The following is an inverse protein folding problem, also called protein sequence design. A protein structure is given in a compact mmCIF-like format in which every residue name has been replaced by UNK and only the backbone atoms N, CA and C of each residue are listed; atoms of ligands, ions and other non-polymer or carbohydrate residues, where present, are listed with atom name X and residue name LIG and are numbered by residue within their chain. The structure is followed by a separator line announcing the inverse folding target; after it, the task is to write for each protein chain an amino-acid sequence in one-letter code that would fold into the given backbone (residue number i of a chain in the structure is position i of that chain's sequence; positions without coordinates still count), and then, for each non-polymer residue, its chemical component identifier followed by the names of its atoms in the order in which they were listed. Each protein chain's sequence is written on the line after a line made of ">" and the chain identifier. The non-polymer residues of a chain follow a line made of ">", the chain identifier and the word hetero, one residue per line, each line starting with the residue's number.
data_IF_502350169239
#
_entry.id   IF_502350169239
#
_cell.length_a   1.000
_cell.length_b   1.000
_cell.length_c   1.000
_cell.angle_alpha   90.00
_cell.angle_beta   90.00
_cell.angle_gamma   90.00
#
_symmetry.space_group_name_H-M   'P 1'
#
loop_
_entity.id
_entity.type
_entity.pdbx_description
1 polymer ?
#
# COMPACT_ATOMS: atom_id res chain seq x y z
N UNK A 1 11.77 25.09 52.15
CA UNK A 1 13.17 25.59 51.10
C UNK A 1 12.25 25.23 49.59
N UNK A 2 11.78 26.28 49.17
CA UNK A 2 10.93 26.62 48.18
C UNK A 2 11.86 25.95 46.69
N UNK A 3 11.06 24.41 46.43
CA UNK A 3 11.21 23.35 45.43
C UNK A 3 10.44 23.84 44.34
N UNK A 4 10.03 24.90 44.15
CA UNK A 4 8.53 25.17 43.14
C UNK A 4 9.96 26.05 42.08
N UNK A 5 10.57 27.60 42.78
CA UNK A 5 11.46 28.20 42.59
C UNK A 5 12.78 27.32 41.99
N UNK A 6 13.01 26.06 41.94
CA UNK A 6 14.07 25.61 41.58
C UNK A 6 13.69 24.68 40.29
N UNK A 7 12.56 24.29 40.17
CA UNK A 7 12.07 23.77 39.55
C UNK A 7 11.40 24.38 37.61
N UNK A 8 11.24 25.82 38.26
CA UNK A 8 10.93 27.03 37.60
C UNK A 8 12.40 27.67 36.64
N UNK A 9 13.35 27.69 37.34
CA UNK A 9 14.69 27.82 36.88
C UNK A 9 15.38 27.01 36.21
N UNK A 10 14.85 25.64 36.07
CA UNK A 10 15.80 24.09 35.53
C UNK A 10 14.58 24.27 33.93
N UNK A 11 13.74 24.67 34.24
CA UNK A 11 12.50 24.63 32.94
C UNK A 11 12.79 25.93 32.17
N UNK A 12 13.38 27.39 32.62
CA UNK A 12 13.20 28.36 31.47
C UNK A 12 15.32 28.21 31.10
N UNK A 13 15.94 27.33 31.87
CA UNK A 13 17.16 27.01 31.44
C UNK A 13 17.08 26.08 29.69
N UNK A 14 16.43 24.90 30.18
CA UNK A 14 16.11 24.23 29.43
C UNK A 14 15.15 24.48 27.96
N UNK A 15 14.39 25.51 28.19
CA UNK A 15 13.80 26.11 27.20
C UNK A 15 14.75 27.06 26.38
N UNK A 16 15.74 28.02 27.08
CA UNK A 16 17.00 28.71 26.42
C UNK A 16 17.72 27.78 25.42
N UNK A 17 18.15 26.74 25.96
CA UNK A 17 18.86 25.81 25.26
C UNK A 17 18.48 25.06 24.10
N UNK A 18 17.04 25.07 24.08
CA UNK A 18 16.42 24.37 22.79
C UNK A 18 16.24 25.82 21.90
N UNK A 19 16.28 26.86 22.85
CA UNK A 19 15.96 27.68 21.22
C UNK A 19 16.87 27.98 20.50
N UNK A 20 18.39 28.03 21.41
CA UNK A 20 19.67 28.43 20.75
C UNK A 20 19.73 27.11 19.70
N UNK A 21 19.38 25.61 20.40
CA UNK A 21 19.32 24.50 19.07
C UNK A 21 18.46 25.24 17.99
N UNK A 22 17.48 25.29 18.17
CA UNK A 22 16.40 25.37 16.71
C UNK A 22 16.97 26.87 15.90
N UNK A 23 17.79 27.88 16.70
CA UNK A 23 18.67 28.72 15.64
C UNK A 23 19.54 28.67 14.88
N UNK A 24 20.45 27.71 15.50
CA UNK A 24 21.38 26.81 14.84
C UNK A 24 21.00 25.69 13.59
N UNK A 25 19.95 25.30 13.70
CA UNK A 25 19.44 24.43 12.41
C UNK A 25 18.39 25.19 10.98
N UNK A 26 17.91 26.27 11.34
CA UNK A 26 16.99 26.98 10.44
C UNK A 26 18.42 28.09 9.97
N UNK A 27 18.22 28.16 8.66
CA UNK A 27 18.53 28.51 7.02
C UNK A 27 18.64 30.27 7.03
N UNK A 28 18.24 30.72 8.31
CA UNK A 28 17.52 31.92 7.95
C UNK A 28 18.83 32.70 8.85
N UNK A 29 18.66 34.12 9.04
CA UNK A 29 19.86 35.14 9.83
C UNK A 29 19.09 35.09 10.92
N UNK A 30 20.19 34.92 11.61
CA UNK A 30 19.76 35.10 13.11
C UNK A 30 19.11 35.85 13.74
N UNK A 31 18.82 37.39 13.41
CA UNK A 31 17.56 38.27 13.63
C UNK A 31 15.94 37.77 13.41
N UNK A 32 16.07 36.98 12.23
CA UNK A 32 14.81 36.45 12.35
C UNK A 32 14.66 35.07 13.00
N UNK A 33 15.78 34.28 13.13
CA UNK A 33 16.06 32.96 13.50
C UNK A 33 15.00 32.91 14.81
N UNK A 34 15.48 33.92 15.55
CA UNK A 34 15.43 33.97 17.48
C UNK A 34 13.84 33.72 17.60
N UNK A 35 13.28 34.89 17.07
CA UNK A 35 11.95 35.10 17.10
C UNK A 35 10.60 33.98 16.74
N UNK A 36 11.46 33.33 15.77
CA UNK A 36 10.73 32.08 15.03
C UNK A 36 10.91 30.72 16.19
N UNK A 37 12.52 30.78 16.49
CA UNK A 37 12.73 29.53 17.47
C UNK A 37 11.76 29.47 18.54
N UNK A 38 11.71 30.72 19.65
CA UNK A 38 11.17 31.48 20.67
C UNK A 38 9.75 31.07 20.77
N UNK A 39 9.05 31.09 19.23
CA UNK A 39 7.18 31.19 19.07
C UNK A 39 7.47 29.22 19.14
N UNK A 40 8.31 28.39 18.08
CA UNK A 40 8.17 27.09 17.95
C UNK A 40 8.67 26.30 19.49
N UNK A 41 9.33 26.90 20.56
CA UNK A 41 10.06 25.95 21.41
C UNK A 41 8.50 26.06 22.50
N UNK A 42 8.24 27.51 22.62
CA UNK A 42 6.97 27.61 23.09
C UNK A 42 6.05 26.87 23.30
N UNK A 43 5.50 27.11 21.47
CA UNK A 43 4.68 26.18 21.35
C UNK A 43 4.51 24.15 21.57
N UNK A 44 6.20 23.89 21.63
CA UNK A 44 6.58 22.32 22.20
C UNK A 44 6.41 22.39 23.83
N UNK A 45 6.59 23.18 24.58
CA UNK A 45 6.92 23.80 25.82
C UNK A 45 5.32 23.31 26.38
N UNK A 46 4.90 24.18 25.87
CA UNK A 46 3.13 24.44 26.14
C UNK A 46 1.81 23.38 25.78
N UNK A 47 1.53 22.71 26.91
CA UNK A 47 0.49 21.32 26.51
C UNK A 47 -0.52 22.12 26.47
N UNK A 48 -1.13 21.76 24.77
CA UNK A 48 -2.58 22.15 24.25
C UNK A 48 -3.34 21.22 25.03
N UNK A 49 -3.95 21.45 26.01
CA UNK A 49 -5.79 20.57 26.74
C UNK A 49 -6.24 20.65 25.40
N UNK A 50 -7.19 19.54 25.01
CA UNK A 50 -8.27 18.80 24.51
C UNK A 50 -9.40 20.00 24.72
N UNK A 51 -10.50 19.99 24.06
CA UNK A 51 -11.44 20.90 24.46
C UNK A 51 -12.44 19.71 25.10
N UNK A 52 -13.39 20.15 26.04
CA UNK A 52 -14.54 19.45 26.79
C UNK A 52 -15.51 18.47 25.93
N UNK A 53 -15.20 18.69 24.64
CA UNK A 53 -16.38 18.22 23.46
C UNK A 53 -15.64 18.58 22.49
N UNK A 54 -15.06 17.16 21.92
CA UNK A 54 -14.21 17.11 20.70
C UNK A 54 -14.66 16.06 19.92
N UNK A 55 -14.58 16.08 18.41
CA UNK A 55 -14.69 14.99 17.72
C UNK A 55 -13.80 13.64 17.81
N UNK A 56 -13.83 13.02 17.49
CA UNK A 56 -12.80 11.52 16.89
C UNK A 56 -13.58 10.32 16.28
N UNK A 57 -13.05 9.32 16.05
CA UNK A 57 -13.36 7.99 15.99
C UNK A 57 -13.43 6.96 17.02
N UNK A 58 -14.24 6.16 16.32
CA UNK A 58 -14.23 4.97 17.09
C UNK A 58 -13.95 3.47 16.04
N UNK A 59 -12.68 3.21 16.21
CA UNK A 59 -12.16 1.88 15.02
C UNK A 59 -12.35 0.76 16.24
N UNK A 60 -13.18 0.03 15.57
CA UNK A 60 -12.75 -1.76 15.89
C UNK A 60 -12.12 -2.22 15.20
N UNK A 61 -11.10 -2.84 15.58
CA UNK A 61 -10.42 -4.25 14.76
C UNK A 61 -10.32 -5.26 15.41
N UNK A 62 -9.42 -6.66 14.97
CA UNK A 62 -9.21 -7.59 15.55
C UNK A 62 -7.73 -8.00 14.57
N UNK A 63 -6.38 -8.18 15.85
CA UNK A 63 -5.42 -8.50 15.28
C UNK A 63 -4.80 -9.72 15.58
N UNK A 64 -4.52 -10.81 14.67
CA UNK A 64 -3.96 -12.02 15.63
C UNK A 64 -5.21 -12.84 16.32
N UNK A 65 -6.30 -12.36 15.73
CA UNK A 65 -7.40 -13.11 16.89
C UNK A 65 -7.33 -12.12 18.00
N UNK A 66 -6.92 -10.83 17.85
CA UNK A 66 -7.05 -9.95 19.48
C UNK A 66 -8.25 -8.75 19.22
N UNK A 67 -9.16 -8.45 20.23
CA UNK A 67 -9.78 -7.49 19.77
C UNK A 67 -9.35 -6.05 20.16
N UNK A 68 -9.16 -4.80 19.67
CA UNK A 68 -9.22 -3.95 19.98
C UNK A 68 -9.56 -2.95 19.12
N UNK A 69 -10.20 -1.91 20.41
CA UNK A 69 -10.50 -0.25 19.97
C UNK A 69 -9.76 0.34 19.82
N UNK A 70 -9.42 1.39 19.15
CA UNK A 70 -8.83 2.85 18.67
C UNK A 70 -10.10 4.00 18.61
N UNK A 71 -9.77 4.52 19.71
CA UNK A 71 -10.87 6.08 19.78
C UNK A 71 -9.66 6.96 19.38
N UNK A 72 -9.87 8.28 18.52
CA UNK A 72 -9.05 8.98 18.64
C UNK A 72 -9.77 10.13 19.22
N UNK A 73 -8.97 11.31 19.54
CA UNK A 73 -9.61 12.60 19.90
C UNK A 73 -8.91 13.95 18.73
N UNK A 74 -9.58 14.64 18.16
CA UNK A 74 -9.17 15.66 17.84
C UNK A 74 -9.51 17.11 18.10
N UNK A 75 -8.38 17.61 17.68
CA UNK A 75 -8.54 19.46 18.03
C UNK A 75 -9.90 19.87 17.10
N UNK A 76 -10.44 21.15 17.16
CA UNK A 76 -11.37 22.10 15.97
C UNK A 76 -10.64 21.67 14.63
N UNK A 77 -9.14 21.97 14.69
CA UNK A 77 -8.30 22.10 13.25
C UNK A 77 -8.72 20.99 12.53
N UNK A 78 -8.90 19.68 13.49
CA UNK A 78 -8.82 18.25 12.75
C UNK A 78 -7.20 17.82 12.74
N UNK A 79 -6.13 18.20 13.30
CA UNK A 79 -5.47 17.27 13.96
C UNK A 79 -5.98 16.21 15.12
N UNK A 80 -4.72 15.22 15.11
CA UNK A 80 -4.68 14.79 15.88
C UNK A 80 -4.54 15.17 17.49
N UNK A 81 -4.95 14.62 18.56
CA UNK A 81 -4.42 15.30 19.96
C UNK A 81 -4.76 14.28 20.80
N UNK A 82 -5.42 13.09 21.10
CA UNK A 82 -5.26 12.27 21.67
C UNK A 82 -5.95 10.59 21.11
N UNK A 83 -5.21 9.40 21.30
CA UNK A 83 -5.38 8.14 20.92
C UNK A 83 -5.69 7.22 22.38
N UNK A 84 -6.61 6.33 22.64
CA UNK A 84 -7.46 6.00 23.61
C UNK A 84 -7.27 4.23 22.92
N UNK A 85 -6.79 3.24 23.64
CA UNK A 85 -6.61 2.01 23.66
C UNK A 85 -7.72 1.04 24.37
N UNK A 86 -8.91 0.40 23.38
CA UNK A 86 -9.56 -0.39 24.72
C UNK A 86 -9.39 -2.07 24.13
N UNK A 87 -8.59 -2.67 24.70
CA UNK A 87 -8.51 -4.22 24.51
C UNK A 87 -9.62 -5.29 25.38
N UNK A 88 -10.38 -6.34 24.74
CA UNK A 88 -11.25 -7.18 25.35
C UNK A 88 -10.59 -8.33 26.25
N UNK A 89 -9.67 -9.02 25.85
CA UNK A 89 -9.20 -10.00 25.99
C UNK A 89 -7.76 -10.55 26.38
N UNK A 90 -6.98 -9.43 26.85
CA UNK A 90 -5.96 -9.73 27.28
C UNK A 90 -5.85 -9.39 28.95
N UNK A 91 -4.51 -9.96 29.52
CA UNK A 91 -3.85 -9.72 30.98
C UNK A 91 -4.12 -8.41 31.28
N UNK A 92 -4.49 -8.21 32.90
CA UNK A 92 -4.78 -6.86 33.65
C UNK A 92 -3.37 -6.20 33.07
N UNK A 93 -2.08 -6.76 33.30
CA UNK A 93 -1.02 -6.00 33.65
C UNK A 93 -0.49 -5.31 31.76
N UNK A 94 -0.78 -6.12 30.44
CA UNK A 94 -0.90 -5.80 29.27
C UNK A 94 -2.06 -4.35 29.48
N UNK A 95 -3.37 -4.72 29.61
CA UNK A 95 -4.27 -3.49 29.37
C UNK A 95 -3.87 -2.19 30.08
N UNK A 96 -3.06 -2.66 31.22
CA UNK A 96 -2.79 -1.19 31.95
C UNK A 96 -0.98 -0.72 31.13
N UNK A 97 -0.56 -1.43 30.39
CA UNK A 97 0.61 -0.64 30.23
C UNK A 97 0.12 -0.26 28.58
N UNK A 98 -0.51 -0.89 27.58
CA UNK A 98 -1.56 0.06 26.63
C UNK A 98 -2.06 0.90 26.66
N UNK A 99 -2.85 1.16 28.15
CA UNK A 99 -3.36 2.59 28.84
C UNK A 99 -2.32 3.50 28.67
N UNK A 100 -1.38 3.51 29.68
CA UNK A 100 0.24 4.05 30.08
C UNK A 100 0.55 5.00 28.77
N UNK A 101 0.72 3.91 27.68
CA UNK A 101 1.40 4.21 26.12
C UNK A 101 0.37 5.04 25.64
N UNK A 102 -0.92 4.98 25.53
CA UNK A 102 -1.70 5.26 24.98
C UNK A 102 -1.53 6.91 26.03
N UNK A 103 -1.58 7.37 26.99
CA UNK A 103 -1.55 8.20 27.51
C UNK A 103 -0.17 9.12 27.15
N UNK A 104 0.95 8.26 27.22
CA UNK A 104 2.13 8.83 26.80
C UNK A 104 2.01 9.43 25.61
N UNK A 105 1.98 8.98 24.14
CA UNK A 105 1.26 9.19 23.02
C UNK A 105 0.52 10.90 22.97
N UNK A 106 -0.72 10.50 23.54
CA UNK A 106 -1.46 11.50 23.44
C UNK A 106 -1.14 12.99 24.28
N UNK A 107 -0.17 12.60 25.71
CA UNK A 107 0.94 13.96 25.52
C UNK A 107 1.87 14.35 24.77
N UNK A 108 2.77 13.62 24.31
CA UNK A 108 3.53 13.85 23.05
C UNK A 108 2.75 15.03 21.78
N UNK A 109 1.48 14.19 21.15
CA UNK A 109 0.50 14.54 20.52
C UNK A 109 0.17 16.14 20.77
N UNK A 110 0.21 16.50 22.20
CA UNK A 110 -0.67 17.87 22.93
C UNK A 110 0.47 18.71 23.21
N UNK A 111 1.37 18.24 23.06
CA UNK A 111 3.02 19.07 23.04
C UNK A 111 3.61 18.96 21.46
N UNK A 112 2.56 18.84 20.52
CA UNK A 112 2.96 19.53 19.62
C UNK A 112 4.12 18.90 18.74
N UNK A 113 4.41 17.26 19.37
CA UNK A 113 4.91 16.24 18.80
C UNK A 113 4.37 16.23 17.12
N UNK A 114 5.37 15.81 16.35
CA UNK A 114 4.44 15.56 14.80
C UNK A 114 4.33 13.59 14.99
N UNK A 115 3.24 13.60 14.61
CA UNK A 115 2.90 11.89 14.37
C UNK A 115 3.33 11.58 13.59
N UNK A 116 4.07 11.76 12.34
CA UNK A 116 4.85 11.36 11.95
C UNK A 116 6.04 10.95 12.46
N UNK A 117 6.52 11.57 13.52
CA UNK A 117 7.96 11.36 14.18
C UNK A 117 7.57 9.75 14.68
N UNK A 118 6.29 9.90 15.21
CA UNK A 118 5.99 8.23 16.16
C UNK A 118 5.84 7.12 14.87
N UNK A 119 5.06 7.32 14.03
CA UNK A 119 4.42 6.98 12.87
C UNK A 119 5.87 6.37 12.29
N UNK A 120 6.86 7.00 12.32
CA UNK A 120 8.37 6.37 11.98
C UNK A 120 8.89 5.25 12.86
N UNK A 121 9.19 5.68 14.35
CA UNK A 121 9.42 4.81 15.30
C UNK A 121 8.72 3.59 15.65
N UNK A 122 7.33 3.66 15.46
CA UNK A 122 6.27 2.81 15.99
C UNK A 122 6.06 1.59 14.20
N UNK A 123 6.13 2.25 13.43
CA UNK A 123 5.73 1.53 12.39
C UNK A 123 7.08 -0.19 11.92
N UNK A 124 6.31 -1.21 12.00
CA UNK A 124 7.27 -2.54 11.78
C UNK A 124 7.81 -2.99 12.76
N UNK A 125 7.46 -2.38 14.00
CA UNK A 125 7.78 -3.28 15.02
C UNK A 125 7.01 -4.59 15.62
N UNK A 126 7.73 -5.52 15.68
CA UNK A 126 7.24 -7.08 15.77
C UNK A 126 6.77 -7.29 17.30
N UNK A 127 5.82 -7.65 17.67
CA UNK A 127 5.59 -8.02 19.05
C UNK A 127 4.33 -8.33 18.81
N UNK A 128 3.95 -9.38 20.10
CA UNK A 128 2.64 -10.44 19.59
C UNK A 128 1.44 -8.73 20.78
N UNK A 129 0.08 -8.83 20.26
CA UNK A 129 -0.31 -9.82 18.95
C UNK A 129 0.11 -9.28 17.70
N UNK A 130 0.15 -9.99 16.43
CA UNK A 130 0.58 -9.90 15.25
C UNK A 130 -0.26 -11.20 14.31
N UNK A 131 -0.42 -10.38 13.48
CA UNK A 131 -1.20 -11.31 11.88
C UNK A 131 -2.16 -10.64 11.20
N UNK A 132 -3.40 -11.12 11.04
CA UNK A 132 -4.31 -10.82 10.11
C UNK A 132 -4.80 -9.94 10.78
N UNK A 133 -5.44 -8.67 10.25
CA UNK A 133 -6.16 -7.53 10.75
C UNK A 133 -7.22 -7.31 10.04
N UNK A 134 -8.52 -7.94 10.99
CA UNK A 134 -9.97 -7.63 10.50
C UNK A 134 -10.80 -6.25 10.70
N UNK A 135 -11.25 -5.70 10.07
CA UNK A 135 -11.69 -4.42 10.88
C UNK A 135 -11.00 -3.19 10.67
N UNK A 136 -11.00 -2.11 11.36
CA UNK A 136 -9.93 -1.07 11.20
C UNK A 136 -10.82 0.00 9.92
N UNK A 137 -9.81 0.69 9.36
CA UNK A 137 -10.61 1.22 8.29
C UNK A 137 -10.66 0.26 7.06
N UNK A 138 -9.76 -1.10 7.31
CA UNK A 138 -10.09 -2.06 6.75
C UNK A 138 -8.88 -1.72 5.30
N UNK A 139 -8.08 -0.82 5.36
CA UNK A 139 -6.93 -1.05 4.43
C UNK A 139 -5.48 -1.40 4.85
N UNK A 140 -5.21 -1.56 6.20
CA UNK A 140 -4.34 -2.40 6.77
C UNK A 140 -4.67 -4.19 6.82
N UNK A 141 -4.16 -5.07 6.13
CA UNK A 141 -4.82 -6.19 6.21
C UNK A 141 -3.80 -7.18 6.77
N UNK A 142 -2.33 -6.98 7.04
CA UNK A 142 -1.88 -7.58 8.18
C UNK A 142 -0.69 -6.15 8.83
N UNK A 143 -0.80 -6.80 10.11
CA UNK A 143 0.02 -6.05 11.13
C UNK A 143 1.59 -6.88 11.86
N UNK A 144 2.79 -6.36 11.60
CA UNK A 144 3.24 -7.21 12.76
C UNK A 144 3.26 -7.03 14.39
N UNK A 145 2.51 -5.88 14.95
CA UNK A 145 1.91 -5.74 16.22
C UNK A 145 0.66 -4.81 16.14
N UNK A 146 0.23 -4.87 17.49
CA UNK A 146 -1.12 -3.95 17.67
C UNK A 146 -0.62 -2.52 17.83
N UNK A 147 0.91 -1.70 17.95
CA UNK A 147 0.91 -0.77 17.81
C UNK A 147 1.82 -0.10 16.39
N UNK A 148 1.64 -1.20 15.96
CA UNK A 148 2.33 -1.00 14.29
C UNK A 148 0.85 -0.90 13.59
N UNK A 149 0.00 -1.76 13.96
CA UNK A 149 -1.70 -1.53 13.12
C UNK A 149 -1.98 -0.06 13.56
N UNK A 150 -2.00 0.37 14.60
CA UNK A 150 -2.16 2.08 15.28
C UNK A 150 -1.72 2.54 14.83
N UNK A 151 -0.72 2.87 14.21
CA UNK A 151 0.42 4.00 13.82
C UNK A 151 -0.03 3.79 12.26
N UNK A 152 0.05 2.69 11.66
CA UNK A 152 -0.51 2.66 10.31
C UNK A 152 -1.48 3.34 10.19
N UNK A 153 -2.97 3.23 11.01
CA UNK A 153 -3.95 3.62 10.54
C UNK A 153 -4.35 4.86 10.81
N UNK A 154 -3.67 5.14 11.75
CA UNK A 154 -3.16 7.14 12.00
C UNK A 154 -2.35 7.69 10.86
N UNK A 155 -1.46 7.17 10.24
CA UNK A 155 -0.69 7.85 9.14
C UNK A 155 -1.37 7.92 8.14
N UNK A 156 -2.28 6.82 7.85
CA UNK A 156 -3.53 6.55 6.73
C UNK A 156 -4.33 7.81 6.86
N UNK A 157 -5.15 7.99 7.48
CA UNK A 157 -6.01 9.07 8.21
C UNK A 157 -5.52 10.16 8.27
N UNK A 158 -4.83 10.67 9.02
CA UNK A 158 -3.92 11.79 9.21
C UNK A 158 -2.93 12.52 8.57
N UNK A 159 -2.42 11.29 8.02
CA UNK A 159 -1.14 12.42 7.54
C UNK A 159 -0.96 11.73 5.90
N UNK A 160 -2.02 11.07 5.26
CA UNK A 160 -2.28 10.52 3.75
C UNK A 160 -1.38 10.03 3.79
N UNK A 161 -0.48 8.67 4.16
CA UNK A 161 0.39 7.65 4.28
C UNK A 161 -0.22 7.11 3.53
N UNK A 162 -0.35 6.81 2.35
CA UNK A 162 -1.11 5.81 1.70
C UNK A 162 0.08 4.47 1.29
N UNK A 163 1.42 4.97 1.39
CA UNK A 163 2.38 3.82 1.18
C UNK A 163 2.32 2.76 2.35
N UNK A 164 1.62 3.12 3.38
CA UNK A 164 1.50 2.25 4.50
C UNK A 164 0.28 0.68 4.28
N UNK A 165 -0.61 1.44 3.21
CA UNK A 165 -1.86 0.81 2.99
C UNK A 165 -1.58 -0.21 2.52
N UNK A 166 -1.99 -1.55 2.49
CA UNK A 166 -1.97 -2.44 1.30
C UNK A 166 -3.34 -2.61 0.47
N UNK A 167 -4.20 -1.95 0.99
CA UNK A 167 -5.80 -1.91 -0.11
C UNK A 167 -5.80 0.22 -0.20
N UNK A 168 -5.81 0.77 -1.72
CA UNK A 168 -6.02 1.62 -1.66
C UNK A 168 -7.39 2.25 -1.27
N UNK A 169 -7.63 3.63 -1.55
CA UNK A 169 -8.99 3.86 -0.59
C UNK A 169 -10.18 3.39 -2.10
N UNK A 170 -9.49 3.31 -3.29
CA UNK A 170 -10.36 3.06 -4.79
C UNK A 170 -10.83 1.41 -4.85
N UNK A 171 -10.01 0.93 -4.10
CA UNK A 171 -10.62 -0.54 -3.44
C UNK A 171 -11.56 -1.10 -2.80
N UNK A 172 -11.76 -0.10 -1.95
CA UNK A 172 -12.64 -0.24 -0.75
C UNK A 172 -14.10 0.26 -1.70
N UNK A 173 -14.15 1.02 -2.62
CA UNK A 173 -15.66 1.26 -2.93
C UNK A 173 -16.02 0.59 -3.68
N UNK A 174 -17.21 -0.59 -3.57
CA UNK A 174 -17.96 -1.77 -4.18
C UNK A 174 -18.02 -0.87 -5.55
N UNK A 175 -17.87 0.24 -6.13
CA UNK A 175 -18.49 0.80 -7.46
C UNK A 175 -17.37 1.22 -8.38
N UNK A 176 -16.01 1.25 -7.71
CA UNK A 176 -15.30 1.24 -7.96
C UNK A 176 -14.58 0.30 -9.15
N UNK A 177 -14.21 0.61 -10.23
CA UNK A 177 -13.54 -0.65 -11.26
C UNK A 177 -11.78 -0.67 -10.55
N UNK A 178 -11.43 -1.05 -10.24
CA UNK A 178 -10.18 -0.86 -9.60
C UNK A 178 -9.10 -1.21 -10.95
N UNK A 179 -7.90 -0.65 -10.56
CA UNK A 179 -6.94 -0.16 -11.23
C UNK A 179 -5.92 -1.84 -12.25
N UNK A 180 -6.72 -1.62 -13.95
CA UNK A 180 -6.23 -2.88 -14.27
C UNK A 180 -4.62 -2.81 -14.26
N UNK A 181 -4.30 -4.27 -14.24
CA UNK A 181 -2.80 -4.68 -13.49
C UNK A 181 -2.76 -5.37 -15.35
N UNK A 182 -1.86 -5.28 -15.75
CA UNK A 182 -1.51 -5.53 -17.02
C UNK A 182 -0.82 -7.29 -16.44
N UNK A 183 -0.71 -8.15 -17.12
CA UNK A 183 -0.57 -9.21 -17.22
C UNK A 183 -0.05 -10.24 -18.47
N UNK A 184 0.76 -11.26 -18.09
CA UNK A 184 0.85 -12.07 -19.18
C UNK A 184 0.18 -12.57 -20.09
N UNK A 185 -1.39 -12.83 -19.28
CA UNK A 185 -2.58 -13.26 -20.12
C UNK A 185 -3.88 -12.32 -20.12
N UNK A 186 -3.08 -10.85 -20.15
CA UNK A 186 -4.19 -9.77 -20.53
C UNK A 186 -3.94 -8.61 -19.04
N UNK A 187 -5.43 -7.60 -19.44
CA UNK A 187 -5.75 -6.54 -18.87
C UNK A 187 -6.55 -7.27 -17.41
N UNK A 188 -6.07 -7.75 -16.42
CA UNK A 188 -6.05 -8.25 -15.18
C UNK A 188 -7.46 -6.77 -14.71
N UNK A 189 -8.74 -7.10 -14.18
CA UNK A 189 -9.37 -6.27 -12.70
C UNK A 189 -10.13 -7.14 -11.91
N UNK A 190 -10.38 -6.75 -10.96
CA UNK A 190 -10.35 -7.42 -9.39
C UNK A 190 -11.86 -6.39 -9.01
N UNK A 191 -12.85 -6.86 -9.49
CA UNK A 191 -14.14 -6.30 -8.86
C UNK A 191 -14.49 -6.89 -7.45
N UNK A 192 -13.95 -6.35 -6.56
CA UNK A 192 -14.51 -6.60 -5.29
C UNK A 192 -13.81 -8.51 -5.61
N UNK A 193 -14.95 -9.51 -4.94
CA UNK A 193 -14.20 -10.85 -4.62
C UNK A 193 -14.22 -11.66 -6.11
N UNK A 194 -14.16 -10.86 -7.17
CA UNK A 194 -14.24 -11.35 -9.09
C UNK A 194 -13.70 -11.13 -9.57
N UNK A 195 -12.67 -11.92 -9.88
CA UNK A 195 -11.29 -11.19 -11.03
C UNK A 195 -12.03 -11.45 -12.49
N UNK A 196 -11.90 -10.62 -13.33
CA UNK A 196 -12.43 -10.51 -14.10
C UNK A 196 -11.00 -10.50 -15.07
N UNK A 197 -10.66 -11.05 -16.01
CA UNK A 197 -9.60 -11.39 -16.83
C UNK A 197 -10.54 -10.47 -18.20
N UNK A 198 -10.30 -9.41 -18.78
CA UNK A 198 -10.68 -9.08 -19.91
C UNK A 198 -9.30 -8.96 -21.28
N UNK A 199 -9.58 -10.47 -21.47
CA UNK A 199 -8.60 -9.97 -22.85
C UNK A 199 -9.00 -9.41 -24.31
N UNK A 200 -7.98 -7.91 -24.05
CA UNK A 200 -8.32 -6.85 -24.65
C UNK A 200 -7.94 -7.39 -26.27
N UNK A 201 -9.05 -7.26 -26.88
CA UNK A 201 -8.52 -7.91 -28.52
C UNK A 201 -7.52 -7.85 -29.17
N UNK A 202 -6.35 -6.98 -28.98
CA UNK A 202 -5.28 -6.59 -29.72
C UNK A 202 -4.28 -7.56 -28.82
N UNK A 203 -4.76 -8.32 -27.68
CA UNK A 203 -3.56 -9.51 -27.26
C UNK A 203 -3.89 -10.61 -27.74
N UNK A 204 -4.63 -10.87 -28.52
CA UNK A 204 -4.86 -12.06 -29.96
C UNK A 204 -3.69 -11.76 -30.82
N UNK A 205 -2.15 -12.15 -30.51
CA UNK A 205 -1.88 -12.92 -32.20
C UNK A 205 -2.60 -13.99 -32.44
N UNK A 206 -3.16 -13.57 -33.98
CA UNK A 206 -3.23 -15.15 -33.58
C UNK A 206 -2.69 -16.49 -33.59
N UNK A 207 -3.39 -17.39 -32.57
CA UNK A 207 -2.60 -18.37 -32.49
C UNK A 207 -2.90 -19.00 -34.08
N UNK A 208 -2.36 -18.86 -35.36
CA UNK A 208 -2.13 -20.14 -36.01
C UNK A 208 -2.37 -21.30 -35.86
N UNK A 209 -2.83 -21.96 -35.96
CA UNK A 209 -3.35 -23.66 -35.27
C UNK A 209 -1.99 -24.26 -36.29
N UNK A 210 -1.09 -25.56 -36.01
CA UNK A 210 0.08 -25.56 -36.45
C UNK A 210 -0.36 -26.10 -37.86
N UNK A 211 -1.70 -26.56 -38.16
CA UNK A 211 -2.42 -27.01 -39.52
C UNK A 211 -2.06 -25.69 -40.54
N UNK A 212 -2.31 -24.80 -39.84
CA UNK A 212 -2.32 -23.15 -40.98
C UNK A 212 -1.07 -22.71 -41.28
N UNK A 213 -0.58 -23.17 -40.20
CA UNK A 213 1.15 -23.32 -40.30
C UNK A 213 1.76 -23.86 -41.72
N UNK A 214 1.41 -25.37 -40.90
CA UNK A 214 1.80 -25.90 -42.22
C UNK A 214 1.43 -25.99 -44.00
N UNK A 215 -0.13 -25.49 -43.68
CA UNK A 215 -0.40 -25.21 -45.22
C UNK A 215 0.36 -24.05 -45.92
N UNK A 216 0.24 -22.95 -45.01
CA UNK A 216 1.45 -21.96 -45.62
C UNK A 216 2.94 -22.29 -46.10
N UNK A 217 3.30 -22.76 -45.44
CA UNK A 217 4.84 -23.42 -45.59
C UNK A 217 4.79 -24.42 -46.72
N UNK A 218 3.62 -25.53 -46.40
CA UNK A 218 3.73 -25.97 -47.96
C UNK A 218 2.72 -25.07 -49.51
N UNK A 219 2.94 -24.40 -49.28
CA UNK A 219 2.15 -23.01 -50.40
C UNK A 219 3.45 -22.37 -50.30
N UNK A 220 4.00 -21.58 -50.13
CA UNK A 220 5.34 -21.05 -49.87
C UNK A 220 6.22 -22.09 -50.66
N UNK A 221 6.34 -23.41 -50.62
CA UNK A 221 7.36 -24.69 -51.05
C UNK A 221 6.56 -24.82 -52.60
N UNK A 222 5.54 -24.55 -52.89
CA UNK A 222 5.17 -24.59 -54.48
C UNK A 222 4.59 -25.47 -54.56
N UNK A 223 3.94 -26.56 -53.14
CA UNK A 223 2.80 -27.65 -53.61
C UNK A 223 1.39 -26.95 -53.60
N UNK A 224 1.05 -27.76 -54.93
CA UNK A 224 -0.17 -27.81 -55.21
C UNK A 224 -1.56 -28.36 -54.29
N UNK A 225 -1.42 -29.39 -53.41
CA UNK A 225 -2.05 -29.70 -52.66
C UNK A 225 -2.49 -30.77 -53.06
N UNK A 226 -2.61 -31.11 -54.15
CA UNK A 226 -3.01 -32.65 -54.86
C UNK A 226 -1.90 -33.96 -54.84
N UNK A 227 -2.78 -35.04 -54.32
CA UNK A 227 -1.92 -36.36 -53.95
C UNK A 227 -2.04 -37.13 -54.64
N UNK A 228 -0.48 -37.51 -54.12
CA UNK A 228 0.18 -38.59 -55.75
C UNK A 228 -0.51 -40.19 -55.41
N UNK A 229 -1.11 -40.57 -56.40
CA UNK A 229 -1.69 -41.51 -56.88
C UNK A 229 -0.87 -42.84 -56.38
N UNK A 230 -0.14 -42.43 -56.97
CA UNK A 230 0.89 -44.27 -56.04
C UNK A 230 1.83 -44.11 -54.85
N UNK A 231 2.35 -42.66 -54.73
CA UNK A 231 2.34 -43.34 -53.02
C UNK A 231 1.73 -41.58 -51.95
N UNK A 232 0.56 -41.21 -52.10
CA UNK A 232 -0.97 -40.81 -51.43
C UNK A 232 0.81 -39.25 -50.54
N UNK A 233 1.63 -39.19 -51.45
CA UNK A 233 2.04 -37.67 -50.99
C UNK A 233 1.45 -36.62 -51.30
N UNK A 234 0.90 -35.20 -50.44
CA UNK A 234 0.43 -33.90 -51.14
C UNK A 234 1.72 -33.14 -51.40
N UNK A 235 3.07 -33.93 -51.39
CA UNK A 235 4.70 -32.98 -52.19
C UNK A 235 4.11 -32.77 -53.86
N UNK A 236 3.09 -32.59 -54.01
CA UNK A 236 2.93 -32.06 -55.33
C UNK A 236 3.44 -31.04 -56.27
N UNK A 237 4.69 -30.67 -56.84
CA UNK A 237 4.78 -29.41 -57.73
C UNK A 237 4.19 -29.51 -59.04
N UNK A 238 3.89 -27.74 -59.31
CA UNK A 238 3.95 -27.81 -60.68
C UNK A 238 4.78 -27.84 -61.84
N UNK A 239 5.66 -28.56 -62.62
CA UNK A 239 6.42 -28.52 -63.88
C UNK A 239 5.74 -28.67 -64.92
N UNK A 240 5.88 -27.54 -65.70
CA UNK A 240 4.82 -27.17 -66.83
C UNK A 240 3.13 -27.42 -66.49
N UNK A 241 2.63 -28.26 -67.52
CA UNK A 241 1.29 -28.70 -67.73
C UNK A 241 1.19 -29.73 -66.76
N UNK A 242 1.94 -30.83 -65.90
CA UNK A 242 2.04 -31.22 -65.72
C UNK A 242 2.31 -31.43 -63.74
N UNK A 243 2.02 -32.12 -62.95
CA UNK A 243 2.13 -32.24 -61.46
C UNK A 243 3.68 -33.30 -61.33
N UNK A 244 4.19 -33.08 -60.76
CA UNK A 244 5.70 -34.35 -60.36
C UNK A 244 5.80 -34.28 -58.60
N UNK A 245 5.46 -35.88 -58.43
CA UNK A 245 5.19 -35.66 -56.78
C UNK A 245 7.21 -35.86 -56.41
N UNK A 246 7.28 -34.93 -55.30
CA UNK A 246 8.90 -35.01 -54.75
C UNK A 246 9.25 -36.36 -54.12
N UNK A 247 8.21 -36.72 -53.57
CA UNK A 247 8.98 -37.81 -52.61
C UNK A 247 9.15 -39.30 -53.73
N UNK A 248 8.08 -39.53 -54.58
CA UNK A 248 8.56 -40.44 -55.25
C UNK A 248 8.80 -40.15 -56.82
N UNK A 249 8.82 -39.05 -57.13
CA UNK A 249 9.39 -39.01 -58.73
C UNK A 249 8.15 -38.98 -59.55
N UNK A 250 7.23 -39.81 -59.21
CA UNK A 250 6.40 -39.72 -60.33
C UNK A 250 5.40 -38.60 -61.22
N UNK A 251 5.32 -38.62 -62.66
CA UNK A 251 4.96 -37.52 -63.24
C UNK A 251 2.87 -37.36 -63.74
N UNK A 252 2.38 -36.74 -63.56
CA UNK A 252 0.64 -37.06 -63.91
C UNK A 252 0.37 -37.05 -65.50
N UNK A 253 1.09 -37.52 -66.61
CA UNK A 253 1.34 -37.88 -67.55
C UNK A 253 1.71 -36.74 -68.43
N UNK A 254 3.19 -36.22 -68.35
CA UNK A 254 3.76 -35.88 -68.92
C UNK A 254 5.31 -36.31 -69.62
N UNK A 255 5.12 -37.09 -70.93
CA UNK A 255 6.41 -37.97 -71.27
C UNK A 255 7.37 -36.97 -71.36
#
# INVERSE_FOLDING_TARGET
>A
VDTTSLEDEEEDEAVSAMVEKVVEALPVPQEVAVPVAKSFVDYIATRRALPDKKKGDNVKARIGGHSVRLITGEYPDGRLGEIILVTSKEGAAWRAMLNQFAIAVSIGLQHGVPLEAFVKVFTFQKFEPSGMVEGGSGRVKMASSLVDWIFRELAIEYAGREDLAHVGAEDLDPYTISKPEITSEGVMRTRGETREVQLTLDAIQPTESAEAKAYRLAREAGFTGDICDDCGSSKMVRNGTCLKCNDCGSTTGCS
#
